data_IF_391486298194
#
_entry.id   IF_391486298194
#
_cell.length_a   1.000
_cell.length_b   1.000
_cell.length_c   1.000
_cell.angle_alpha   90.00
_cell.angle_beta   90.00
_cell.angle_gamma   90.00
#
_symmetry.space_group_name_H-M   'P 1'
#
loop_
_entity.id
_entity.type
_entity.pdbx_description
1 polymer ?
#
# COMPACT_ATOMS: atom_id res chain seq x y z
N UNK A 1 8.32 -21.03 1.11
CA UNK A 1 8.11 -19.97 1.03
C UNK A 1 6.75 -19.46 1.30
N UNK A 2 6.06 -18.39 1.75
CA UNK A 2 4.88 -17.64 1.15
C UNK A 2 5.05 -17.07 -0.76
N UNK A 3 3.98 -17.42 -0.74
CA UNK A 3 3.63 -16.71 -2.24
C UNK A 3 2.25 -16.06 -2.37
N UNK A 4 2.24 -14.80 -2.82
CA UNK A 4 1.10 -13.88 -3.02
C UNK A 4 0.99 -13.90 -4.89
N UNK A 5 0.24 -14.51 -5.52
CA UNK A 5 -0.24 -13.53 -6.40
C UNK A 5 -1.65 -13.35 -7.07
N UNK A 6 -1.80 -12.29 -7.53
CA UNK A 6 -2.42 -11.08 -8.03
C UNK A 6 -2.94 -11.13 -9.66
N UNK A 7 -4.02 -11.16 -9.95
CA UNK A 7 -4.37 -11.53 -11.39
C UNK A 7 -5.86 -10.19 -11.42
N UNK A 8 -5.27 -9.22 -12.79
CA UNK A 8 -6.48 -8.52 -12.38
C UNK A 8 -6.25 -8.48 -14.02
N UNK A 9 -7.87 -7.99 -15.09
CA UNK A 9 -7.86 -7.93 -16.44
C UNK A 9 -9.44 -7.67 -16.53
N UNK A 10 -9.47 -7.37 -18.04
CA UNK A 10 -10.88 -7.83 -18.27
C UNK A 10 -11.80 -9.33 -17.91
N UNK A 11 -12.63 -9.20 -17.56
CA UNK A 11 -13.77 -10.28 -17.03
C UNK A 11 -13.66 -11.07 -18.36
N UNK A 12 -13.61 -12.62 -17.53
CA UNK A 12 -14.15 -13.67 -18.94
C UNK A 12 -14.34 -14.61 -18.23
N UNK A 13 -15.08 -15.70 -18.87
CA UNK A 13 -15.05 -17.12 -18.10
C UNK A 13 -13.48 -18.05 -18.56
N UNK A 14 -13.19 -18.64 -17.49
CA UNK A 14 -12.45 -19.47 -17.03
C UNK A 14 -11.51 -18.72 -16.59
N UNK A 15 -11.03 -17.42 -16.33
CA UNK A 15 -9.62 -16.98 -15.69
C UNK A 15 -9.27 -17.35 -14.63
N UNK A 16 -9.86 -17.87 -13.92
CA UNK A 16 -8.62 -18.54 -12.74
C UNK A 16 -8.21 -19.71 -12.72
N UNK A 17 -8.77 -20.82 -13.63
CA UNK A 17 -8.58 -22.28 -13.83
C UNK A 17 -7.02 -22.31 -14.34
N UNK A 18 -6.85 -21.71 -15.17
CA UNK A 18 -5.10 -21.86 -15.89
C UNK A 18 -4.55 -21.63 -14.24
N UNK A 19 -4.69 -20.57 -13.87
CA UNK A 19 -3.76 -20.25 -12.37
C UNK A 19 -4.08 -21.34 -11.24
N UNK A 20 -5.20 -21.76 -10.79
CA UNK A 20 -5.43 -22.42 -10.42
C UNK A 20 -4.60 -23.96 -10.01
N UNK A 21 -4.90 -24.36 -11.69
CA UNK A 21 -4.56 -25.35 -12.08
C UNK A 21 -2.81 -25.80 -12.40
N UNK A 22 -2.31 -24.65 -12.77
CA UNK A 22 -1.06 -25.09 -12.36
C UNK A 22 -0.33 -24.60 -10.97
N UNK A 23 -0.66 -23.73 -10.33
CA UNK A 23 -0.20 -23.75 -9.62
C UNK A 23 -0.24 -25.19 -7.90
N UNK A 24 -1.60 -25.96 -8.53
CA UNK A 24 -2.17 -27.14 -7.66
C UNK A 24 -0.73 -28.03 -8.45
N UNK A 25 -0.76 -28.17 -9.40
CA UNK A 25 0.33 -28.89 -10.24
C UNK A 25 1.35 -29.13 -9.64
N UNK A 26 2.29 -28.11 -9.44
CA UNK A 26 3.22 -27.64 -8.54
C UNK A 26 3.53 -28.14 -7.16
N UNK A 27 2.28 -28.56 -6.44
CA UNK A 27 2.45 -29.07 -5.46
C UNK A 27 2.40 -27.90 -4.01
N UNK A 28 1.33 -26.69 -4.76
CA UNK A 28 1.61 -25.37 -4.27
C UNK A 28 0.37 -25.99 -3.00
N UNK A 29 0.48 -25.50 -1.52
CA UNK A 29 -0.55 -25.36 -0.73
C UNK A 29 -1.22 -24.01 -0.60
N UNK A 30 -2.45 -23.82 -0.76
CA UNK A 30 -3.26 -22.62 -0.77
C UNK A 30 -4.05 -22.10 0.38
N UNK A 31 -3.81 -21.25 1.14
CA UNK A 31 -4.09 -21.17 2.04
C UNK A 31 -5.53 -19.81 2.52
N UNK A 32 -5.13 -18.97 1.56
CA UNK A 32 -6.13 -17.89 0.99
C UNK A 32 -6.31 -17.98 -0.22
N UNK A 33 -7.65 -17.67 -1.07
CA UNK A 33 -8.29 -16.77 -2.21
C UNK A 33 -9.08 -16.33 -2.24
N UNK A 34 -8.95 -15.09 -2.49
CA UNK A 34 -9.94 -13.87 -2.80
C UNK A 34 -10.33 -13.39 -4.56
N UNK A 35 -11.70 -13.48 -4.65
CA UNK A 35 -11.87 -12.89 -5.65
C UNK A 35 -12.90 -11.94 -5.94
N UNK A 36 -12.79 -11.00 -6.74
CA UNK A 36 -13.39 -9.99 -7.42
C UNK A 36 -14.64 -9.95 -8.11
N UNK A 37 -15.93 -9.57 -8.06
CA UNK A 37 -16.48 -9.43 -9.23
C UNK A 37 -17.50 -8.33 -9.23
N UNK A 38 -17.26 -7.31 -9.96
CA UNK A 38 -17.93 -6.01 -9.81
C UNK A 38 -18.87 -5.94 -10.97
N UNK A 39 -19.99 -6.66 -11.81
CA UNK A 39 -20.76 -6.60 -12.61
C UNK A 39 -20.76 -4.62 -13.19
N UNK A 40 -20.79 -4.01 -12.71
CA UNK A 40 -20.69 -2.42 -13.19
C UNK A 40 -19.27 -2.34 -14.11
N UNK A 41 -18.26 -2.97 -13.59
CA UNK A 41 -16.82 -2.63 -14.09
C UNK A 41 -16.48 -3.80 -15.11
N UNK A 42 -16.92 -4.54 -14.98
CA UNK A 42 -16.53 -5.73 -16.10
C UNK A 42 -14.80 -6.32 -15.70
N UNK A 43 -14.49 -6.05 -14.25
CA UNK A 43 -12.98 -6.34 -13.92
C UNK A 43 -12.98 -7.65 -13.37
N UNK A 44 -12.13 -8.47 -13.71
CA UNK A 44 -11.74 -9.82 -12.98
C UNK A 44 -10.40 -9.39 -11.98
N UNK A 45 -10.39 -9.43 -10.89
CA UNK A 45 -9.72 -9.75 -9.96
C UNK A 45 -9.10 -10.71 -8.61
N UNK A 46 -7.90 -11.30 -8.80
CA UNK A 46 -8.06 -12.82 -7.71
C UNK A 46 -7.42 -11.95 -7.35
N UNK A 47 -6.79 -12.63 -5.99
CA UNK A 47 -5.82 -12.57 -5.03
C UNK A 47 -5.52 -14.62 -4.73
N UNK A 48 -4.60 -14.94 -4.79
CA UNK A 48 -3.66 -16.22 -4.30
C UNK A 48 -2.68 -16.06 -3.52
N UNK A 49 -2.75 -16.69 -2.25
CA UNK A 49 -1.97 -16.57 -1.41
C UNK A 49 -1.51 -18.34 -1.27
N UNK A 50 -0.30 -18.84 -0.67
CA UNK A 50 0.30 -20.29 -0.96
C UNK A 50 0.83 -20.49 -0.59
N UNK A 51 1.72 -21.63 0.06
CA UNK A 51 2.88 -22.33 -0.10
C UNK A 51 3.32 -22.99 -0.85
N UNK A 52 4.52 -22.63 -1.19
CA UNK A 52 5.30 -23.50 -2.17
C UNK A 52 6.81 -23.45 -1.98
N UNK A 53 7.61 -24.95 -2.30
CA UNK A 53 9.12 -24.69 -2.42
C UNK A 53 9.78 -23.86 -2.83
N UNK A 54 10.90 -23.15 -2.35
CA UNK A 54 11.51 -22.03 -3.07
C UNK A 54 12.24 -22.02 -4.48
N UNK A 55 12.75 -23.17 -4.55
CA UNK A 55 13.19 -23.47 -5.84
C UNK A 55 12.25 -23.53 -7.30
N UNK A 56 11.50 -23.32 -6.49
CA UNK A 56 9.94 -23.30 -7.90
C UNK A 56 9.37 -22.03 -7.75
N UNK A 57 9.78 -21.16 -7.65
CA UNK A 57 9.50 -19.26 -7.57
C UNK A 57 9.60 -19.07 -8.80
N UNK A 58 11.03 -19.37 -9.26
CA UNK A 58 11.09 -18.88 -10.59
C UNK A 58 10.49 -19.12 -11.76
N UNK A 59 9.93 -20.38 -11.49
CA UNK A 59 9.13 -21.13 -13.01
C UNK A 59 8.08 -20.55 -12.57
N UNK A 60 7.45 -20.49 -11.29
CA UNK A 60 6.04 -19.81 -11.37
C UNK A 60 5.88 -18.90 -11.61
N UNK A 61 6.86 -17.59 -11.59
CA UNK A 61 6.99 -16.37 -11.96
C UNK A 61 7.29 -16.47 -13.96
N UNK A 62 7.50 -17.19 -14.23
CA UNK A 62 7.42 -17.39 -16.10
C UNK A 62 6.10 -18.43 -16.37
N UNK A 63 5.84 -18.81 -15.86
CA UNK A 63 4.63 -19.55 -16.36
C UNK A 63 3.07 -18.32 -16.01
N UNK A 64 3.27 -17.82 -14.80
CA UNK A 64 2.09 -16.74 -14.48
C UNK A 64 1.91 -15.46 -15.58
N UNK A 65 3.32 -15.32 -15.96
CA UNK A 65 4.08 -14.42 -17.48
C UNK A 65 3.15 -14.33 -18.45
N UNK A 66 3.35 -16.02 -18.60
CA UNK A 66 2.90 -16.82 -19.95
C UNK A 66 1.11 -17.01 -19.61
N UNK A 67 0.62 -17.02 -18.74
CA UNK A 67 -0.93 -17.39 -18.73
C UNK A 67 -1.10 -15.66 -18.57
N UNK A 68 -0.79 -14.82 -17.94
CA UNK A 68 -1.03 -13.43 -17.81
C UNK A 68 -1.25 -12.57 -19.82
N UNK A 69 -0.47 -13.29 -20.15
CA UNK A 69 -0.49 -12.75 -21.97
C UNK A 69 -0.96 -13.37 -22.69
N UNK A 70 -1.43 -15.06 -22.32
CA UNK A 70 -3.05 -15.31 -23.01
C UNK A 70 -4.33 -15.31 -22.80
N UNK A 71 -4.35 -14.53 -21.40
CA UNK A 71 -5.25 -14.90 -20.80
C UNK A 71 -5.84 -12.94 -20.97
N UNK A 72 -5.17 -12.65 -21.08
CA UNK A 72 -4.65 -10.88 -21.14
C UNK A 72 -5.36 -9.99 -19.71
N UNK A 73 -4.55 -11.31 -18.80
CA UNK A 73 -4.39 -10.63 -17.49
C UNK A 73 -2.92 -9.93 -17.03
N UNK A 74 -3.32 -9.25 -16.36
CA UNK A 74 -1.79 -8.60 -15.70
C UNK A 74 -1.74 -9.43 -14.55
N UNK A 75 -0.69 -10.36 -14.10
CA UNK A 75 -0.06 -11.06 -13.26
C UNK A 75 0.76 -10.73 -12.22
N UNK A 76 1.00 -10.77 -11.15
CA UNK A 76 2.07 -10.48 -10.42
C UNK A 76 2.40 -11.57 -9.69
N UNK A 77 3.52 -12.13 -9.22
CA UNK A 77 3.68 -12.87 -8.22
C UNK A 77 4.93 -12.31 -7.81
N UNK A 78 4.58 -12.65 -6.12
CA UNK A 78 5.58 -11.73 -5.00
C UNK A 78 5.44 -12.67 -4.06
N UNK A 79 6.75 -12.39 -3.38
CA UNK A 79 6.65 -12.86 -1.79
C UNK A 79 7.65 -11.92 -0.81
N UNK A 80 6.80 -12.22 0.48
CA UNK A 80 7.75 -11.12 1.51
C UNK A 80 9.04 -11.81 2.06
N UNK A 81 9.74 -12.67 1.76
CA UNK A 81 10.73 -13.32 1.65
C UNK A 81 12.06 -13.60 0.79
N UNK A 82 11.24 -12.76 -0.39
CA UNK A 82 12.27 -12.75 -1.63
C UNK A 82 13.35 -11.81 -1.38
N UNK A 83 13.20 -10.95 -0.75
CA UNK A 83 14.09 -9.69 -0.50
C UNK A 83 14.39 -9.20 1.22
N UNK A 84 16.00 -9.27 1.87
CA UNK A 84 16.10 -8.96 2.87
C UNK A 84 15.77 -7.41 3.02
N UNK A 85 15.59 -6.68 2.06
CA UNK A 85 15.62 -5.13 1.96
C UNK A 85 14.32 -5.13 0.99
N UNK A 86 13.35 -4.70 1.49
CA UNK A 86 12.25 -4.75 0.29
C UNK A 86 11.82 -3.13 -0.37
N UNK A 87 11.44 -3.13 -1.56
CA UNK A 87 11.73 -2.04 -2.55
C UNK A 87 10.72 -1.25 -1.80
N UNK A 88 10.31 0.04 -1.92
CA UNK A 88 9.10 1.19 -1.33
C UNK A 88 9.12 2.03 -2.41
N UNK A 89 7.63 2.17 -3.17
CA UNK A 89 7.28 2.89 -3.89
C UNK A 89 6.66 4.05 -2.24
N UNK A 90 7.06 4.95 -2.60
CA UNK A 90 6.62 5.94 -1.89
C UNK A 90 5.85 7.55 -2.58
N UNK A 91 4.63 7.41 -2.39
CA UNK A 91 3.90 8.13 -3.38
C UNK A 91 3.02 9.44 -2.49
N UNK A 92 3.06 10.39 -3.30
CA UNK A 92 3.37 11.71 -2.22
C UNK A 92 2.37 12.53 -3.30
N UNK A 93 1.82 13.59 -2.49
CA UNK A 93 1.11 14.77 -2.78
C UNK A 93 1.23 16.64 -2.65
N UNK A 94 1.14 16.79 -1.67
CA UNK A 94 1.78 17.90 -0.57
C UNK A 94 2.57 18.13 -0.04
N UNK A 95 2.12 17.11 1.11
CA UNK A 95 3.04 17.15 2.81
C UNK A 95 4.51 16.51 2.68
N UNK A 96 5.37 17.45 2.98
CA UNK A 96 6.37 16.80 3.00
C UNK A 96 7.60 15.90 4.12
N UNK A 97 6.45 16.22 5.51
CA UNK A 97 7.11 15.52 6.66
C UNK A 97 6.66 14.41 6.76
N UNK A 98 6.00 13.68 6.49
CA UNK A 98 5.53 12.48 6.42
C UNK A 98 6.69 11.31 5.58
N UNK A 99 6.93 11.61 4.21
CA UNK A 99 7.99 11.09 3.55
C UNK A 99 9.24 11.69 3.73
N UNK A 100 9.48 12.43 4.34
CA UNK A 100 11.26 13.14 4.57
C UNK A 100 11.50 12.26 5.83
N UNK A 101 10.30 12.08 6.96
CA UNK A 101 10.56 11.44 8.04
C UNK A 101 10.68 10.14 7.56
N UNK A 102 10.59 9.48 6.80
CA UNK A 102 10.39 7.94 6.16
C UNK A 102 11.63 7.50 5.55
N UNK A 103 11.83 8.54 4.64
CA UNK A 103 13.32 8.78 3.92
C UNK A 103 14.29 8.79 5.10
N UNK A 104 14.36 9.69 6.43
CA UNK A 104 15.48 9.60 7.45
C UNK A 104 15.71 8.17 8.13
N UNK A 105 14.26 7.47 8.38
CA UNK A 105 14.45 6.37 9.08
C UNK A 105 15.32 5.46 8.55
N UNK A 106 15.13 5.02 7.14
CA UNK A 106 15.51 4.16 6.08
C UNK A 106 16.88 4.42 5.98
N UNK A 107 17.59 5.79 6.03
CA UNK A 107 18.44 6.13 5.54
C UNK A 107 19.30 5.51 7.04
N UNK A 108 18.99 5.93 8.24
CA UNK A 108 19.45 5.85 9.40
C UNK A 108 19.19 4.77 9.97
N UNK A 109 19.05 3.21 8.87
CA UNK A 109 18.90 1.76 9.95
C UNK A 109 17.54 1.39 10.40
N UNK A 110 16.75 2.78 10.54
CA UNK A 110 15.79 2.50 11.37
C UNK A 110 14.58 1.31 10.95
N UNK A 111 14.37 1.26 9.30
CA UNK A 111 13.72 0.66 8.41
C UNK A 111 14.86 0.20 7.90
N UNK A 112 14.50 -1.77 7.64
CA UNK A 112 15.20 -2.27 6.71
C UNK A 112 14.60 -2.29 4.93
N UNK A 113 14.41 -0.91 4.49
CA UNK A 113 13.86 -0.88 3.05
C UNK A 113 14.89 -0.39 1.99
N UNK A 114 14.55 -0.56 0.49
CA UNK A 114 15.10 0.16 -0.24
C UNK A 114 13.81 1.69 -0.89
N UNK A 115 14.49 2.53 -0.90
CA UNK A 115 13.24 4.03 -1.30
C UNK A 115 13.48 3.70 -2.39
N UNK A 116 12.63 2.65 -3.80
CA UNK A 116 13.03 2.29 -4.78
C UNK A 116 12.67 3.51 -5.64
N UNK A 117 11.71 4.24 -5.23
CA UNK A 117 10.89 4.87 -6.52
C UNK A 117 9.95 6.21 -5.19
N UNK A 118 10.23 7.66 -5.57
CA UNK A 118 9.21 8.79 -5.58
C UNK A 118 7.93 9.08 -6.39
N UNK A 119 6.86 8.70 -6.11
CA UNK A 119 5.56 9.03 -7.12
C UNK A 119 5.08 10.26 -6.22
N UNK A 120 4.78 11.34 -7.14
CA UNK A 120 3.77 12.28 -7.30
C UNK A 120 2.58 12.90 -8.31
N UNK A 121 1.53 13.24 -7.71
CA UNK A 121 1.05 14.06 -8.69
C UNK A 121 0.86 15.49 -8.47
N UNK A 122 1.62 15.70 -7.61
CA UNK A 122 2.35 17.49 -7.36
C UNK A 122 4.09 17.36 -7.15
N UNK A 123 4.52 18.71 -7.79
CA UNK A 123 6.17 18.59 -7.81
C UNK A 123 6.09 18.83 -5.67
N UNK A 124 5.54 18.83 -5.19
CA UNK A 124 5.59 19.55 -3.90
C UNK A 124 7.53 18.62 -3.19
N UNK A 125 7.21 17.57 -3.59
CA UNK A 125 8.28 16.52 -2.79
C UNK A 125 9.35 16.59 -3.70
N UNK A 126 9.74 16.83 -4.56
CA UNK A 126 10.47 16.47 -5.61
C UNK A 126 11.57 16.88 -5.46
N UNK A 127 11.86 17.73 -4.20
CA UNK A 127 13.23 18.56 -3.80
C UNK A 127 13.63 17.25 -3.05
N UNK A 128 12.61 16.66 -2.11
CA UNK A 128 12.78 15.63 -0.96
C UNK A 128 13.64 14.44 -1.81
N UNK A 129 13.15 13.58 -2.68
CA UNK A 129 13.54 12.87 -3.53
C UNK A 129 15.02 13.28 -4.16
N UNK A 130 15.51 14.33 -4.87
CA UNK A 130 16.44 14.82 -5.22
C UNK A 130 17.30 14.99 -4.02
N UNK A 131 17.19 14.80 -2.76
CA UNK A 131 17.78 15.12 -1.70
C UNK A 131 18.74 13.73 -1.16
N UNK A 132 17.79 12.79 -1.39
CA UNK A 132 18.12 11.35 -0.75
C UNK A 132 18.32 10.42 -1.83
N UNK A 133 18.58 11.07 -3.22
CA UNK A 133 19.26 10.62 -4.27
C UNK A 133 18.05 9.34 -5.33
N UNK A 134 16.60 9.48 -4.50
CA UNK A 134 15.80 8.64 -5.19
C UNK A 134 14.99 9.24 -6.55
N UNK A 135 14.99 7.93 -6.82
CA UNK A 135 13.92 8.50 -8.49
C UNK A 135 13.29 9.17 -8.10
N UNK A 136 12.36 10.37 -8.84
CA UNK A 136 11.33 11.09 -8.75
C UNK A 136 10.59 10.87 -10.18
N UNK A 137 9.49 10.55 -10.12
CA UNK A 137 7.90 10.75 -11.13
C UNK A 137 6.75 11.74 -10.94
N UNK A 138 6.25 12.25 -11.96
CA UNK A 138 5.51 13.05 -11.64
C UNK A 138 4.27 12.65 -12.49
N UNK A 139 3.11 11.95 -11.90
CA UNK A 139 2.08 11.19 -12.64
C UNK A 139 0.82 12.18 -12.84
N UNK A 140 1.28 13.37 -11.83
CA UNK A 140 -0.47 14.38 -12.11
C UNK A 140 -0.71 14.77 -14.02
N UNK A 141 -1.69 14.42 -13.99
CA UNK A 141 -2.57 14.98 -15.61
C UNK A 141 -2.57 16.47 -15.41
N UNK A 142 -2.77 17.18 -16.54
CA UNK A 142 -3.03 18.86 -17.22
C UNK A 142 -4.35 19.19 -16.30
N UNK A 143 -5.88 18.25 -15.68
CA UNK A 143 -6.43 18.62 -15.48
C UNK A 143 -6.45 18.46 -13.77
N UNK A 144 -5.09 18.25 -13.33
CA UNK A 144 -4.61 17.91 -11.88
C UNK A 144 -5.52 16.80 -11.13
N UNK A 145 -5.61 15.57 -11.81
CA UNK A 145 -6.04 14.31 -11.72
C UNK A 145 -4.01 13.79 -11.66
N UNK A 146 -4.45 12.20 -10.92
CA UNK A 146 -3.43 11.11 -11.36
C UNK A 146 -3.80 10.23 -12.36
N UNK A 147 -2.83 9.90 -12.56
CA UNK A 147 -2.73 8.68 -13.92
C UNK A 147 -1.85 7.80 -13.22
N UNK A 148 -3.47 7.03 -12.53
CA UNK A 148 -3.09 5.76 -11.54
C UNK A 148 -2.64 4.38 -12.55
N UNK A 149 -2.53 4.34 -14.08
CA UNK A 149 -1.65 3.38 -14.85
C UNK A 149 -0.71 3.61 -14.73
N UNK A 150 -0.44 4.50 -15.17
CA UNK A 150 1.22 4.87 -15.03
C UNK A 150 1.64 4.79 -13.96
N UNK A 151 0.94 4.85 -12.42
CA UNK A 151 1.64 4.78 -11.09
C UNK A 151 2.23 3.14 -11.12
N UNK A 152 1.08 1.99 -11.36
CA UNK A 152 1.11 0.73 -11.41
C UNK A 152 2.47 0.65 -12.35
N UNK A 153 2.22 1.30 -13.84
CA UNK A 153 3.64 0.81 -14.41
C UNK A 153 4.98 1.02 -13.93
N UNK A 154 5.33 1.99 -13.44
CA UNK A 154 6.27 2.76 -12.62
C UNK A 154 6.48 1.98 -11.18
N UNK A 155 5.76 1.35 -10.67
CA UNK A 155 5.68 0.36 -9.47
C UNK A 155 6.43 -0.81 -9.97
N UNK A 156 5.84 -1.64 -11.51
CA UNK A 156 6.47 -2.82 -11.44
C UNK A 156 7.57 -2.59 -12.49
N UNK A 157 8.13 -1.24 -13.07
CA UNK A 157 9.53 -1.07 -13.57
C UNK A 157 10.32 -1.05 -12.36
N UNK A 158 10.10 -0.72 -11.67
CA UNK A 158 11.25 -0.53 -9.78
C UNK A 158 11.11 -1.83 -9.31
N UNK A 159 10.25 -2.60 -9.76
CA UNK A 159 10.15 -4.39 -9.40
C UNK A 159 10.16 -4.11 -7.12
N UNK A 160 8.78 -2.83 -7.15
CA UNK A 160 8.14 -2.30 -6.12
C UNK A 160 7.35 -3.57 -5.10
N UNK A 161 7.90 -3.78 -3.67
CA UNK A 161 7.38 -4.74 -3.09
C UNK A 161 6.40 -3.86 -2.45
N UNK A 162 6.53 -2.71 -1.56
CA UNK A 162 5.49 -2.01 -1.09
C UNK A 162 5.47 -0.55 -1.67
N UNK A 163 3.69 -0.27 -2.10
CA UNK A 163 3.59 1.13 -2.08
C UNK A 163 2.66 1.78 -0.93
N UNK A 164 3.86 2.87 -0.34
CA UNK A 164 3.44 3.05 0.88
C UNK A 164 2.91 4.76 0.45
N UNK A 165 1.41 5.16 0.87
CA UNK A 165 0.81 6.59 0.62
C UNK A 165 1.01 7.46 1.63
N UNK A 166 2.62 8.48 1.48
CA UNK A 166 2.59 8.92 2.48
C UNK A 166 2.04 10.33 2.36
N UNK A 167 0.83 10.34 2.53
CA UNK A 167 -0.15 11.87 2.42
C UNK A 167 -0.68 12.23 0.55
N UNK A 168 -0.97 10.54 0.06
CA UNK A 168 -1.42 10.81 -1.28
C UNK A 168 -2.35 10.74 -1.03
N UNK A 169 -3.14 12.15 -1.54
CA UNK A 169 -4.31 12.59 -1.29
C UNK A 169 -5.54 12.24 -2.44
N UNK A 170 -5.11 10.93 -3.48
CA UNK A 170 -6.41 10.46 -3.92
C UNK A 170 -6.33 9.39 -3.51
N UNK A 171 -7.85 8.89 -3.89
CA UNK A 171 -8.68 7.04 -4.08
C UNK A 171 -8.01 6.56 -5.40
N UNK A 172 -7.23 5.51 -4.85
CA UNK A 172 -7.22 4.69 -5.79
C UNK A 172 -8.04 4.00 -6.11
N UNK A 173 -8.05 3.56 -7.54
CA UNK A 173 -9.14 2.65 -8.71
C UNK A 173 -8.95 1.05 -7.72
N UNK A 174 -10.01 0.60 -7.86
CA UNK A 174 -9.54 -1.09 -7.26
C UNK A 174 -9.27 -2.18 -7.98
N UNK A 175 -9.22 -1.08 -9.26
CA UNK A 175 -8.32 -2.23 -10.05
C UNK A 175 -6.92 -2.05 -9.67
N UNK A 176 -6.47 -1.19 -9.59
CA UNK A 176 -4.93 -0.58 -9.02
C UNK A 176 -4.68 -1.03 -7.76
N UNK A 177 -5.72 -0.83 -6.87
CA UNK A 177 -5.53 -1.76 -5.36
C UNK A 177 -5.69 -3.26 -5.44
N UNK A 178 -6.43 -4.17 -6.28
CA UNK A 178 -5.87 -5.79 -6.50
C UNK A 178 -4.62 -5.97 -7.46
N UNK A 179 -4.13 -4.95 -7.91
CA UNK A 179 -2.48 -4.98 -8.32
C UNK A 179 -1.52 -5.29 -7.42
N UNK A 180 -1.94 -5.18 -6.26
CA UNK A 180 -0.79 -4.60 -5.24
C UNK A 180 -1.63 -5.27 -3.56
N UNK A 181 -2.81 -5.84 -4.02
CA UNK A 181 -3.23 -6.69 -2.79
C UNK A 181 -2.14 -7.72 -2.24
N UNK A 182 -2.71 -7.74 -1.03
CA UNK A 182 -2.50 -8.93 0.08
C UNK A 182 -1.58 -8.23 1.01
N UNK A 183 -1.92 -6.99 1.45
CA UNK A 183 -0.97 -6.06 2.28
C UNK A 183 0.41 -5.34 1.82
N UNK A 184 0.41 -5.35 0.01
CA UNK A 184 1.39 -4.61 -0.11
C UNK A 184 1.06 -3.13 -0.34
N UNK A 185 -0.08 -2.48 -0.27
CA UNK A 185 -0.38 -1.33 0.04
C UNK A 185 -0.57 -0.49 1.48
N UNK A 186 0.67 0.49 2.12
CA UNK A 186 0.52 0.61 3.32
C UNK A 186 0.00 2.25 2.94
N UNK A 187 -0.97 2.94 3.70
CA UNK A 187 -1.43 4.08 4.08
C UNK A 187 -1.56 4.73 4.89
N UNK A 188 -1.39 5.94 5.00
CA UNK A 188 -1.33 7.48 5.90
C UNK A 188 -2.40 8.21 5.93
N UNK A 189 -3.63 7.64 7.45
CA UNK A 189 -4.90 8.53 7.14
C UNK A 189 -4.30 9.50 8.30
N UNK A 190 -4.25 10.48 8.13
CA UNK A 190 -4.71 11.42 9.25
C UNK A 190 -5.52 11.89 10.45
N UNK A 191 -6.19 11.10 10.73
CA UNK A 191 -6.98 10.79 11.58
C UNK A 191 -7.18 9.18 12.63
N UNK A 192 -7.86 9.24 13.50
CA UNK A 192 -7.89 7.58 14.17
C UNK A 192 -9.38 6.91 13.28
N UNK A 193 -8.97 6.36 12.81
CA UNK A 193 -9.86 5.50 12.32
C UNK A 193 -10.28 4.30 13.11
N UNK A 194 -11.45 3.92 13.15
CA UNK A 194 -12.88 4.01 12.05
C UNK A 194 -13.97 5.66 12.75
N UNK A 195 -13.20 6.12 13.65
CA UNK A 195 -13.88 7.08 14.29
C UNK A 195 -14.10 8.29 13.01
N UNK A 196 -13.00 8.61 12.55
CA UNK A 196 -12.97 10.02 12.04
C UNK A 196 -12.45 9.92 10.32
N UNK A 197 -13.46 9.24 9.43
CA UNK A 197 -12.87 8.64 8.29
C UNK A 197 -12.87 10.12 7.08
N UNK A 198 -12.21 10.12 5.82
CA UNK A 198 -12.59 10.86 5.03
C UNK A 198 -11.22 12.10 4.84
N UNK A 199 -12.02 13.20 4.30
CA UNK A 199 -10.91 14.46 4.06
C UNK A 199 -10.27 15.03 4.74
N UNK A 200 -11.01 15.61 6.10
CA UNK A 200 -11.32 16.04 6.85
C UNK A 200 -11.45 15.90 8.16
N UNK A 201 -10.40 14.89 8.93
CA UNK A 201 -10.92 14.28 10.05
C UNK A 201 -10.01 14.89 11.43
N UNK A 202 -8.97 15.96 11.18
CA UNK A 202 -8.89 16.75 12.62
C UNK A 202 -10.14 18.04 12.41
N UNK A 203 -10.72 18.33 11.20
CA UNK A 203 -12.20 18.94 11.57
C UNK A 203 -13.34 18.41 12.24
N UNK A 204 -13.20 17.25 11.98
CA UNK A 204 -14.12 16.61 12.40
C UNK A 204 -14.46 15.89 13.68
N UNK A 205 -12.82 15.38 14.76
CA UNK A 205 -12.49 15.16 15.68
C UNK A 205 -12.58 16.60 16.80
N UNK A 206 -12.43 17.73 15.65
CA UNK A 206 -12.34 19.11 16.34
C UNK A 206 -13.87 19.36 17.04
N UNK A 207 -15.04 19.21 15.94
CA UNK A 207 -15.97 19.77 15.87
C UNK A 207 -16.59 18.95 16.73
N UNK A 208 -16.40 17.63 16.68
CA UNK A 208 -16.81 16.67 18.11
C UNK A 208 -15.84 16.93 19.59
N UNK A 209 -15.14 18.01 19.56
CA UNK A 209 -15.46 18.67 21.06
C UNK A 209 -13.60 17.58 21.55
N UNK A 210 -13.48 16.60 20.65
CA UNK A 210 -12.37 15.78 21.06
C UNK A 210 -11.43 16.58 21.49
N UNK A 211 -10.01 16.64 22.45
CA UNK A 211 -8.94 16.77 23.00
C UNK A 211 -8.12 16.19 22.73
N UNK A 212 -8.37 14.38 22.27
CA UNK A 212 -7.11 13.40 21.77
C UNK A 212 -7.28 13.62 20.17
N UNK A 213 -5.97 13.76 18.95
CA UNK A 213 -6.48 13.43 18.01
C UNK A 213 -5.13 12.49 17.89
N UNK A 214 -5.22 12.37 16.34
CA UNK A 214 -4.34 11.32 15.80
C UNK A 214 -4.44 10.90 14.63
N UNK A 215 -3.24 9.99 14.02
CA UNK A 215 -3.29 9.37 12.58
C UNK A 215 -3.15 8.15 13.03
N UNK A 216 -3.65 7.58 11.45
CA UNK A 216 -3.58 5.82 11.31
C UNK A 216 -2.94 5.15 10.26
N UNK A 217 -1.99 4.22 10.42
CA UNK A 217 -1.21 3.55 9.35
C UNK A 217 -2.23 2.32 9.16
N UNK A 218 -2.05 2.29 7.67
CA UNK A 218 -3.14 1.25 7.42
C UNK A 218 -3.10 0.09 6.46
N UNK A 219 -3.38 -0.61 5.94
CA UNK A 219 -3.11 -1.24 4.83
C UNK A 219 -4.16 -0.90 3.99
N UNK A 220 -4.03 -0.67 2.56
CA UNK A 220 -5.43 -0.46 1.85
C UNK A 220 -5.76 -1.83 1.36
N UNK A 221 -7.28 -2.36 1.58
CA UNK A 221 -7.78 -3.27 0.45
C UNK A 221 -8.88 -2.87 -0.40
N UNK A 222 -9.08 -3.67 -1.33
CA UNK A 222 -9.71 -3.40 -2.49
C UNK A 222 -11.01 -3.52 -2.25
N UNK A 223 -11.95 -3.88 -1.29
CA UNK A 223 -13.18 -3.72 -0.56
C UNK A 223 -13.27 -2.23 -0.05
N UNK A 224 -13.87 -1.18 -0.35
CA UNK A 224 -14.32 0.11 0.48
C UNK A 224 -14.90 -0.48 1.59
N UNK A 225 -14.87 0.31 2.59
CA UNK A 225 -14.91 -0.15 3.96
C UNK A 225 -14.50 -1.12 4.91
N UNK A 226 -13.44 -1.50 4.98
CA UNK A 226 -13.12 -2.52 5.58
C UNK A 226 -12.05 -1.75 6.45
N UNK A 227 -12.24 -0.80 7.24
CA UNK A 227 -11.68 -0.09 8.27
C UNK A 227 -10.95 -0.66 9.32
N UNK A 228 -10.53 -2.15 9.35
CA UNK A 228 -10.05 -3.11 10.18
C UNK A 228 -8.42 -3.46 10.01
N UNK A 229 -7.97 -2.75 9.01
CA UNK A 229 -6.65 -3.11 8.66
C UNK A 229 -5.37 -2.16 9.21
N UNK A 230 -6.00 -1.67 10.26
CA UNK A 230 -4.72 -0.85 11.03
C UNK A 230 -3.21 -1.63 11.41
N UNK A 231 -2.49 -0.93 11.33
CA UNK A 231 -0.70 -1.24 11.36
C UNK A 231 -0.76 -0.69 12.59
N UNK A 232 -0.95 1.08 12.58
CA UNK A 232 -0.47 1.33 13.72
C UNK A 232 -0.99 2.68 14.11
N UNK A 233 -1.45 3.00 15.09
CA UNK A 233 -2.30 4.29 15.55
C UNK A 233 -1.13 5.22 16.73
N UNK A 234 -1.33 6.68 16.51
CA UNK A 234 -0.43 7.45 17.21
C UNK A 234 -1.27 8.41 17.20
N UNK A 235 -1.23 8.66 18.78
CA UNK A 235 -2.17 9.98 19.19
C UNK A 235 -1.63 10.91 20.24
N UNK A 236 -1.93 12.25 20.31
CA UNK A 236 -1.53 13.50 21.29
C UNK A 236 -3.04 13.93 21.39
N UNK A 237 -2.84 14.61 22.57
CA UNK A 237 -3.90 15.58 23.55
C UNK A 237 -3.22 17.03 23.19
N UNK A 238 -4.32 17.71 23.23
CA UNK A 238 -4.14 19.46 23.54
C UNK A 238 -5.24 19.75 24.87
N UNK A 239 -4.46 20.55 25.53
CA UNK A 239 -5.07 21.38 26.36
C UNK A 239 -6.47 21.90 26.01
N UNK A 240 -7.65 22.30 26.41
CA UNK A 240 -9.35 22.50 26.14
C UNK A 240 -8.65 24.25 25.51
N UNK A 241 -9.37 24.78 24.53
CA UNK A 241 -9.18 25.91 24.09
C UNK A 241 -8.82 25.65 22.97
N UNK A 242 -7.00 25.25 22.87
CA UNK A 242 -6.57 24.81 21.75
C UNK A 242 -7.03 24.47 20.25
N UNK A 243 -6.43 26.02 19.57
CA UNK A 243 -7.34 26.31 18.35
C UNK A 243 -6.94 25.22 16.66
N UNK A 244 -7.67 25.13 16.46
CA UNK A 244 -7.84 24.03 15.19
C UNK A 244 -6.53 24.04 14.08
N UNK A 245 -5.93 25.10 13.94
CA UNK A 245 -4.86 25.23 13.56
C UNK A 245 -3.45 24.43 14.32
N UNK A 246 -3.50 24.89 15.02
CA UNK A 246 -2.56 24.04 16.23
C UNK A 246 -2.38 22.77 15.92
N UNK A 247 -3.58 22.32 16.31
CA UNK A 247 -3.94 20.79 16.16
C UNK A 247 -3.76 20.06 15.16
N UNK A 248 -4.06 20.58 14.03
CA UNK A 248 -3.35 20.38 12.74
C UNK A 248 -2.10 20.48 12.17
N UNK A 249 -1.41 21.44 13.24
CA UNK A 249 0.16 22.00 12.83
C UNK A 249 1.19 20.23 13.50
N UNK A 250 0.23 20.22 15.04
CA UNK A 250 0.81 19.56 15.77
C UNK A 250 0.89 17.68 15.15
N UNK A 251 -0.29 17.50 14.56
CA UNK A 251 -0.64 16.64 13.86
C UNK A 251 0.54 16.09 12.63
N UNK A 252 0.25 17.35 11.68
CA UNK A 252 1.07 17.28 10.57
C UNK A 252 2.44 17.17 10.63
N UNK A 253 2.97 18.06 11.53
CA UNK A 253 4.84 18.17 11.71
C UNK A 253 5.77 16.87 12.70
N UNK A 254 4.12 16.24 13.74
CA UNK A 254 5.08 15.72 14.78
C UNK A 254 4.20 13.68 14.25
N UNK A 255 3.00 13.99 14.78
CA UNK A 255 1.92 12.46 15.03
C UNK A 255 1.76 11.89 13.40
N UNK A 256 1.68 12.57 12.59
CA UNK A 256 1.86 11.79 11.39
C UNK A 256 3.08 11.32 10.82
N UNK A 257 4.22 11.91 10.66
CA UNK A 257 5.40 11.32 10.22
C UNK A 257 5.56 10.13 11.17
N UNK A 258 5.19 10.16 12.95
CA UNK A 258 5.80 8.89 13.41
C UNK A 258 4.82 8.11 13.42
N UNK A 259 3.47 7.98 12.92
CA UNK A 259 2.61 6.77 12.56
C UNK A 259 3.08 6.47 11.16
N UNK A 260 3.34 7.12 10.42
CA UNK A 260 4.00 6.11 8.92
C UNK A 260 5.46 5.48 9.34
N UNK A 261 6.36 6.61 10.05
CA UNK A 261 7.82 5.43 10.09
C UNK A 261 7.42 3.81 11.38
N UNK A 262 6.41 4.35 11.90
CA UNK A 262 6.45 3.01 13.23
C UNK A 262 5.56 1.84 11.88
N UNK A 263 4.20 2.17 11.58
CA UNK A 263 3.44 1.59 10.90
C UNK A 263 4.32 0.54 10.00
N UNK A 264 5.31 1.49 8.78
CA UNK A 264 5.93 1.03 7.88
C UNK A 264 7.02 0.04 8.04
N UNK A 265 7.92 0.18 9.18
CA UNK A 265 8.78 -0.22 10.10
C UNK A 265 8.11 -1.60 10.45
N UNK A 266 6.54 -1.90 11.23
CA UNK A 266 6.41 -3.10 11.67
C UNK A 266 5.98 -4.26 10.19
N UNK A 267 5.47 -3.50 9.21
CA UNK A 267 5.63 -4.13 7.99
C UNK A 267 7.01 -4.66 7.14
N UNK A 268 7.76 -3.80 7.65
CA UNK A 268 9.13 -4.23 6.22
C UNK A 268 10.00 -5.22 7.65
N UNK A 269 9.45 -5.47 8.72
CA UNK A 269 10.53 -6.05 9.69
C UNK A 269 9.50 -7.32 10.08
N UNK A 270 8.25 -7.38 9.54
CA UNK A 270 7.34 -9.05 9.28
C UNK A 270 6.56 -8.98 10.62
N UNK A 271 7.41 -8.15 11.55
CA UNK A 271 6.19 -8.01 12.57
C UNK A 271 4.70 -7.84 12.53
N UNK A 272 3.73 -7.53 11.60
CA UNK A 272 2.54 -7.47 11.42
C UNK A 272 2.34 -7.81 9.87
N UNK A 273 1.30 -9.21 9.36
CA UNK A 273 1.07 -8.90 8.00
C UNK A 273 -0.35 -8.87 7.84
N UNK A 274 -1.24 -8.93 6.85
CA UNK A 274 -2.51 -8.77 6.53
C UNK A 274 -2.89 -10.35 5.53
N UNK A 275 -3.94 -11.13 6.68
CA UNK A 275 -4.39 -12.12 6.44
C UNK A 275 -6.02 -11.92 6.29
N UNK A 276 -6.30 -12.48 5.02
CA UNK A 276 -7.67 -12.21 5.03
C UNK A 276 -8.07 -10.42 5.13
N UNK A 277 -8.90 -10.09 5.61
CA UNK A 277 -9.28 -8.97 6.02
C UNK A 277 -8.32 -8.29 7.36
N UNK A 278 -7.43 -8.91 8.02
CA UNK A 278 -6.87 -8.58 9.33
C UNK A 278 -5.52 -8.68 9.43
N UNK A 279 -5.05 -7.83 10.02
CA UNK A 279 -3.90 -7.01 10.53
C UNK A 279 -3.60 -8.27 11.58
N UNK A 280 -2.73 -9.43 11.48
CA UNK A 280 -2.20 -10.57 12.56
C UNK A 280 -0.56 -10.04 12.82
N UNK A 281 -0.36 -9.71 14.00
CA UNK A 281 0.92 -10.53 14.38
C UNK A 281 1.47 -11.67 13.96
N UNK A 282 3.19 -11.53 13.67
CA UNK A 282 3.77 -12.77 13.23
C UNK A 282 4.80 -13.11 14.07
N UNK A 283 4.68 -14.24 14.82
CA UNK A 283 5.41 -15.22 15.89
C UNK A 283 6.53 -15.44 15.27
#
# INVERSE_FOLDING_TARGET
>A
MEIIITAVGPDNVGLADPIIHHVTGQGANITEIQMYDHDEEAVFAMLLRMQLPAENFAELRSAMKQIGGLKNLSIRVWSPEERERPRLAICVTYRQEPPLALLRAIRDGHIKAEPAVMIGNRNACRGIAEQFGVDWHNIGTADGQADDDKMMDICDQYNVDYVVLARYMRILPAASCWKYAGGRIINLHHGLLPSFPGFRPYHDAYASRMLTFGATCHFIVPELDAGNQTIEQTTFSVPPGTKIDDVIRIGQEDNEPRCLVEGVRRVVNGEVRLRFHRVVAVD
#
